data_IF_195694718588
#
_entry.id   IF_195694718588
#
_cell.length_a   1.000
_cell.length_b   1.000
_cell.length_c   1.000
_cell.angle_alpha   90.00
_cell.angle_beta   90.00
_cell.angle_gamma   90.00
#
_symmetry.space_group_name_H-M   'P 1'
#
loop_
_entity.id
_entity.type
_entity.pdbx_description
1 polymer ?
#
# COMPACT_ATOMS: atom_id res chain seq x y z
N UNK A 1 13.94 -28.46 -10.63
CA UNK A 1 13.03 -29.00 -10.06
C UNK A 1 12.85 -28.53 -8.91
N UNK A 2 10.95 -28.68 -9.14
CA UNK A 2 10.23 -27.57 -8.45
C UNK A 2 10.04 -28.35 -6.83
N UNK A 3 10.24 -27.53 -6.18
CA UNK A 3 10.26 -27.42 -4.84
C UNK A 3 8.85 -27.38 -4.66
N UNK A 4 7.84 -28.49 -4.44
CA UNK A 4 6.50 -28.62 -3.98
C UNK A 4 5.99 -28.46 -2.79
N UNK A 5 6.27 -27.67 -1.54
CA UNK A 5 6.33 -27.92 -0.79
C UNK A 5 6.70 -26.67 0.06
N UNK A 6 6.26 -25.19 0.68
CA UNK A 6 7.45 -24.25 1.99
C UNK A 6 7.72 -25.47 2.71
N UNK A 7 8.81 -25.58 3.51
CA UNK A 7 9.04 -25.99 4.64
C UNK A 7 8.84 -25.08 5.54
N UNK A 8 7.02 -25.65 6.58
CA UNK A 8 6.97 -25.11 7.76
C UNK A 8 7.63 -24.34 8.46
N UNK A 9 6.28 -23.40 9.15
CA UNK A 9 7.51 -22.81 10.50
C UNK A 9 8.13 -23.79 11.10
N UNK A 10 9.31 -23.79 11.85
CA UNK A 10 10.15 -24.98 12.55
C UNK A 10 8.96 -25.34 13.60
N UNK A 11 7.94 -25.98 13.27
CA UNK A 11 7.36 -27.09 14.54
C UNK A 11 8.34 -27.73 15.31
N UNK A 12 9.50 -27.34 15.74
CA UNK A 12 10.20 -27.52 16.80
C UNK A 12 9.49 -28.68 17.52
N UNK A 13 9.34 -30.20 17.82
CA UNK A 13 8.43 -31.04 18.50
C UNK A 13 7.94 -30.03 19.73
N UNK A 14 6.08 -29.88 19.55
CA UNK A 14 5.21 -29.41 20.24
C UNK A 14 5.46 -30.24 21.84
N UNK A 15 6.55 -31.31 21.85
CA UNK A 15 6.50 -32.22 23.37
C UNK A 15 7.85 -31.51 24.04
N UNK A 16 8.74 -30.82 23.38
CA UNK A 16 10.45 -30.38 24.34
C UNK A 16 10.00 -28.94 24.01
N UNK A 17 9.73 -28.47 24.98
CA UNK A 17 10.12 -27.23 25.97
C UNK A 17 11.49 -26.92 26.02
N UNK A 18 12.08 -26.53 25.27
CA UNK A 18 13.98 -26.32 25.39
C UNK A 18 13.93 -24.26 25.64
N UNK A 19 14.62 -24.16 26.64
CA UNK A 19 14.58 -22.92 26.21
C UNK A 19 16.17 -22.60 25.58
N UNK A 20 16.40 -23.58 25.42
CA UNK A 20 17.88 -23.53 24.69
C UNK A 20 17.74 -23.47 23.26
N UNK A 21 16.22 -23.86 22.74
CA UNK A 21 15.87 -23.91 21.07
C UNK A 21 15.36 -22.45 21.50
N UNK A 22 14.87 -22.30 22.10
CA UNK A 22 14.37 -20.63 21.82
C UNK A 22 15.19 -19.59 21.93
N UNK A 23 16.24 -19.89 22.70
CA UNK A 23 17.06 -18.89 22.46
C UNK A 23 18.57 -18.96 21.70
N UNK A 24 18.53 -20.40 21.27
CA UNK A 24 18.80 -20.54 19.79
C UNK A 24 18.25 -19.98 18.24
N UNK A 25 16.98 -19.74 18.67
CA UNK A 25 16.30 -19.35 17.28
C UNK A 25 16.17 -17.75 17.53
N UNK A 26 16.29 -17.26 18.81
CA UNK A 26 16.30 -15.71 19.14
C UNK A 26 17.95 -15.28 18.59
N UNK A 27 19.10 -16.13 18.34
CA UNK A 27 20.17 -16.33 17.90
C UNK A 27 20.18 -16.05 16.67
N UNK A 28 19.56 -16.44 16.09
CA UNK A 28 19.29 -16.90 14.69
C UNK A 28 18.27 -16.22 13.55
N UNK A 29 18.82 -14.54 13.68
CA UNK A 29 18.19 -13.45 12.86
C UNK A 29 17.61 -13.80 11.58
N UNK A 30 18.37 -15.01 10.93
CA UNK A 30 18.33 -15.05 9.50
C UNK A 30 16.56 -15.76 9.71
N UNK A 31 16.15 -16.74 10.31
CA UNK A 31 15.03 -17.40 10.48
C UNK A 31 13.61 -16.58 11.13
N UNK A 32 14.13 -15.83 11.84
CA UNK A 32 13.22 -14.76 12.38
C UNK A 32 12.43 -13.98 11.88
N UNK A 33 13.15 -13.34 10.86
CA UNK A 33 13.24 -12.22 9.71
C UNK A 33 12.24 -13.04 8.44
N UNK A 34 12.61 -14.46 8.41
CA UNK A 34 11.58 -15.32 7.14
C UNK A 34 9.99 -14.80 7.54
N UNK A 35 10.31 -14.98 8.83
CA UNK A 35 8.83 -15.63 9.72
C UNK A 35 8.07 -14.48 9.57
N UNK A 36 8.82 -12.85 9.63
CA UNK A 36 8.46 -11.82 10.16
C UNK A 36 7.70 -11.38 8.86
N UNK A 37 8.83 -11.27 7.33
CA UNK A 37 8.21 -11.08 6.34
C UNK A 37 6.86 -11.41 5.54
N UNK A 38 6.54 -12.72 5.98
CA UNK A 38 5.06 -13.12 5.52
C UNK A 38 3.98 -12.96 5.90
N UNK A 39 3.92 -12.35 7.41
CA UNK A 39 3.10 -11.64 7.66
C UNK A 39 3.14 -10.05 7.43
N UNK A 40 4.18 -9.58 6.98
CA UNK A 40 3.97 -8.44 7.13
C UNK A 40 3.70 -7.93 5.53
N UNK A 41 3.80 -8.61 4.74
CA UNK A 41 3.51 -9.03 2.96
C UNK A 41 2.04 -8.86 2.77
N UNK A 42 1.47 -9.60 3.80
CA UNK A 42 -0.35 -9.97 3.74
C UNK A 42 -0.66 -9.06 4.00
N UNK A 43 -0.12 -7.60 4.86
CA UNK A 43 -0.81 -6.59 5.25
C UNK A 43 -0.75 -5.65 4.99
N UNK A 44 0.41 -4.79 4.27
CA UNK A 44 0.44 -3.71 4.10
C UNK A 44 -0.30 -2.76 2.15
N UNK A 45 -1.23 -2.54 2.81
CA UNK A 45 -2.18 -1.50 1.63
C UNK A 45 -1.32 -0.43 1.07
N UNK A 46 -0.56 0.03 1.68
CA UNK A 46 0.33 1.14 1.10
C UNK A 46 1.35 0.59 0.08
N UNK A 47 1.87 -0.55 0.02
CA UNK A 47 2.36 -1.37 -1.46
C UNK A 47 1.53 -1.21 -2.75
N UNK A 48 0.22 -1.05 -2.51
CA UNK A 48 -0.58 -1.31 -3.59
C UNK A 48 -1.15 -0.03 -4.06
N UNK A 49 -0.80 1.12 -3.34
CA UNK A 49 -1.06 2.34 -3.83
C UNK A 49 0.25 2.99 -4.15
N UNK A 50 1.41 2.81 -3.63
CA UNK A 50 2.62 3.06 -3.78
C UNK A 50 3.20 1.71 -4.59
N UNK A 51 3.68 1.32 -6.24
CA UNK A 51 4.30 0.83 -6.50
C UNK A 51 5.61 0.87 -6.54
N UNK A 52 6.19 2.07 -6.83
CA UNK A 52 7.84 2.70 -6.88
C UNK A 52 8.52 2.26 -6.02
N UNK A 53 9.74 1.77 -6.42
CA UNK A 53 10.79 1.58 -5.31
C UNK A 53 12.40 2.32 -5.25
N UNK A 54 12.65 3.23 -4.47
CA UNK A 54 13.93 3.69 -4.66
C UNK A 54 14.48 3.65 -3.56
N UNK A 55 15.64 3.96 -3.71
CA UNK A 55 16.40 3.69 -2.66
C UNK A 55 17.96 4.57 -2.49
N UNK A 56 18.32 5.26 -1.44
CA UNK A 56 19.12 6.22 -0.69
C UNK A 56 19.80 5.65 0.27
N UNK A 57 21.46 6.41 -0.29
CA UNK A 57 22.49 5.85 1.08
C UNK A 57 22.45 7.11 1.75
N UNK A 58 22.05 8.32 1.48
CA UNK A 58 22.75 9.38 2.05
C UNK A 58 21.52 10.41 2.80
N UNK A 59 20.72 9.38 3.20
CA UNK A 59 19.02 10.30 4.00
C UNK A 59 18.41 10.86 3.40
N UNK A 60 18.52 11.43 2.38
CA UNK A 60 17.69 12.07 1.47
C UNK A 60 17.42 11.70 0.26
N UNK A 61 16.67 12.34 -0.42
CA UNK A 61 16.79 11.95 -2.40
C UNK A 61 15.66 13.50 -2.80
N UNK A 62 16.31 13.44 -3.71
CA UNK A 62 16.02 14.87 -4.45
C UNK A 62 15.15 14.36 -6.05
N UNK A 63 13.94 14.19 -6.11
CA UNK A 63 13.37 13.79 -7.24
C UNK A 63 12.27 14.97 -7.75
N UNK A 64 12.05 15.02 -9.15
CA UNK A 64 11.31 16.26 -9.64
C UNK A 64 9.66 15.45 -9.68
N UNK A 65 9.04 16.42 -9.45
CA UNK A 65 7.23 16.50 -9.43
C UNK A 65 6.82 16.43 -10.65
N UNK A 66 5.64 15.80 -11.50
CA UNK A 66 4.95 16.42 -12.34
C UNK A 66 5.48 16.93 -13.70
N UNK A 67 6.06 15.95 -14.29
CA UNK A 67 6.82 15.88 -15.76
C UNK A 67 5.86 15.91 -16.82
N UNK A 68 5.77 16.96 -17.67
CA UNK A 68 4.90 17.16 -18.96
C UNK A 68 5.45 16.37 -19.60
N UNK A 69 4.47 15.23 -20.38
CA UNK A 69 4.98 14.71 -21.31
C UNK A 69 5.06 15.31 -22.69
N UNK A 70 4.03 16.41 -22.13
CA UNK A 70 4.17 17.12 -23.58
C UNK A 70 5.84 17.66 -23.81
N UNK A 71 6.29 18.28 -24.79
CA UNK A 71 7.85 19.85 -24.94
C UNK A 71 6.63 21.05 -24.68
N UNK A 72 7.38 21.85 -24.58
CA UNK A 72 6.70 23.50 -24.25
C UNK A 72 6.12 23.69 -25.69
N UNK A 73 6.89 23.45 -26.38
CA UNK A 73 6.08 24.39 -27.84
C UNK A 73 5.26 23.28 -28.89
N UNK A 74 4.59 23.42 -29.52
CA UNK A 74 3.25 22.40 -30.00
C UNK A 74 4.31 22.26 -31.34
N UNK A 75 3.97 21.29 -31.95
CA UNK A 75 4.43 21.12 -33.29
C UNK A 75 4.12 22.08 -34.54
N UNK A 76 4.76 22.54 -35.27
CA UNK A 76 4.57 23.75 -36.23
C UNK A 76 5.06 22.48 -37.71
N UNK A 77 3.81 23.02 -38.44
CA UNK A 77 4.36 22.79 -39.95
C UNK A 77 5.23 22.95 -41.21
N UNK A 78 6.16 22.24 -40.60
CA UNK A 78 7.91 23.17 -41.40
C UNK A 78 7.79 22.34 -43.15
N UNK A 79 8.03 23.57 -43.62
CA UNK A 79 7.77 23.58 -45.17
C UNK A 79 9.39 23.16 -46.27
N UNK A 80 9.19 22.29 -46.93
CA UNK A 80 10.55 21.30 -47.25
C UNK A 80 11.58 22.56 -47.48
N UNK A 81 12.60 22.55 -46.85
CA UNK A 81 13.65 23.27 -46.67
C UNK A 81 13.76 24.86 -45.28
N UNK A 82 12.72 24.38 -44.67
CA UNK A 82 12.97 25.27 -43.04
C UNK A 82 13.76 24.64 -42.16
N UNK A 83 14.14 25.61 -41.12
CA UNK A 83 14.38 24.91 -40.24
C UNK A 83 13.39 24.23 -39.17
N UNK A 84 13.45 23.21 -38.42
CA UNK A 84 12.53 22.51 -37.40
C UNK A 84 12.43 23.55 -36.44
N UNK A 85 11.55 23.99 -35.66
CA UNK A 85 11.03 24.80 -34.37
C UNK A 85 11.65 23.64 -33.11
N UNK A 86 13.10 24.33 -32.20
CA UNK A 86 13.48 23.77 -31.34
C UNK A 86 12.11 23.97 -30.24
N UNK A 87 12.23 22.98 -29.31
CA UNK A 87 11.53 22.89 -27.91
C UNK A 87 12.18 22.33 -26.71
N UNK A 88 12.43 23.10 -25.88
CA UNK A 88 12.73 22.74 -24.61
C UNK A 88 11.89 21.54 -24.13
N UNK A 89 12.18 20.48 -23.60
CA UNK A 89 11.49 19.53 -22.71
C UNK A 89 12.00 20.19 -21.16
N UNK A 90 10.76 20.69 -20.52
CA UNK A 90 10.52 21.33 -19.54
C UNK A 90 10.92 20.27 -18.38
N UNK A 91 11.76 20.27 -17.06
CA UNK A 91 11.72 19.70 -16.66
C UNK A 91 10.82 19.98 -15.20
N UNK A 92 10.34 18.96 -14.66
CA UNK A 92 9.57 19.02 -13.17
C UNK A 92 10.46 19.99 -12.23
N UNK A 93 9.47 20.65 -11.04
CA UNK A 93 10.03 21.02 -9.72
C UNK A 93 10.98 19.73 -9.33
N UNK A 94 12.48 20.45 -8.85
CA UNK A 94 13.09 19.33 -7.69
C UNK A 94 12.39 19.34 -6.36
N UNK A 95 11.66 18.74 -5.57
CA UNK A 95 11.11 18.35 -4.38
C UNK A 95 12.73 17.67 -3.81
N UNK A 96 12.56 17.58 -2.44
CA UNK A 96 13.65 16.62 -1.96
C UNK A 96 12.81 16.20 -0.37
N UNK A 97 12.73 15.10 -0.43
CA UNK A 97 12.26 14.13 0.75
C UNK A 97 13.33 13.81 1.62
N UNK A 98 13.34 14.13 2.37
CA UNK A 98 14.07 13.01 4.15
C UNK A 98 13.61 12.06 4.56
N UNK A 99 14.41 10.98 4.69
CA UNK A 99 13.82 9.47 4.76
C UNK A 99 13.56 9.38 6.48
N UNK A 100 12.75 9.13 6.93
CA UNK A 100 12.19 8.81 8.55
C UNK A 100 13.38 7.47 8.64
N UNK A 101 13.34 7.31 10.38
CA UNK A 101 13.33 6.04 10.49
C UNK A 101 12.38 5.86 11.92
N UNK A 102 11.36 4.64 11.26
CA UNK A 102 10.31 4.18 12.64
C UNK A 102 10.97 2.79 12.64
N UNK A 103 10.64 2.82 13.93
CA UNK A 103 11.32 1.62 15.10
C UNK A 103 10.80 1.55 16.41
N UNK A 104 10.77 -0.07 16.78
CA UNK A 104 9.97 -0.15 18.10
C UNK A 104 11.03 -1.24 18.37
N UNK A 105 11.34 -1.29 20.06
CA UNK A 105 11.95 -1.92 21.01
C UNK A 105 10.95 -2.91 21.93
N UNK A 106 11.01 -3.91 21.89
CA UNK A 106 9.94 -4.67 22.65
C UNK A 106 10.54 -5.73 23.57
N UNK A 107 11.08 -6.44 25.05
CA UNK A 107 11.37 -6.88 25.98
C UNK A 107 10.76 -8.03 25.98
N UNK A 108 11.56 -9.12 25.85
CA UNK A 108 10.91 -10.37 26.09
C UNK A 108 12.04 -10.74 28.07
N UNK A 109 11.34 -10.98 28.93
CA UNK A 109 12.06 -11.58 29.98
C UNK A 109 11.85 -13.06 30.20
N UNK A 110 12.99 -13.67 30.72
CA UNK A 110 13.16 -15.36 30.71
C UNK A 110 12.08 -15.57 31.29
N UNK A 111 11.90 -15.28 32.73
CA UNK A 111 10.42 -15.65 33.23
C UNK A 111 9.13 -16.11 32.32
N UNK A 112 9.09 -14.92 31.12
CA UNK A 112 8.07 -15.40 30.29
C UNK A 112 8.19 -15.99 29.09
N UNK A 113 9.46 -16.30 29.02
CA UNK A 113 9.99 -17.80 28.04
C UNK A 113 9.85 -19.31 28.80
N UNK A 114 10.36 -18.91 30.41
CA UNK A 114 10.18 -20.23 31.03
C UNK A 114 9.09 -20.58 31.04
N UNK A 115 7.75 -19.35 31.42
CA UNK A 115 6.57 -20.20 31.52
C UNK A 115 5.41 -20.21 30.50
N UNK A 116 6.11 -19.68 29.48
CA UNK A 116 4.76 -19.25 28.35
C UNK A 116 5.32 -19.72 27.01
N UNK A 117 6.68 -20.40 26.83
CA UNK A 117 7.36 -20.80 25.69
C UNK A 117 7.79 -19.87 24.85
N UNK A 118 6.93 -20.17 23.80
CA UNK A 118 7.11 -20.05 22.52
C UNK A 118 5.65 -19.18 21.61
N UNK A 119 4.86 -19.30 22.11
CA UNK A 119 3.80 -18.03 22.17
C UNK A 119 4.08 -16.87 22.66
N UNK A 120 4.89 -16.78 23.17
CA UNK A 120 5.37 -15.11 24.14
C UNK A 120 6.47 -14.80 23.03
N UNK A 121 6.99 -15.40 22.35
CA UNK A 121 8.29 -14.56 21.27
C UNK A 121 7.36 -14.72 20.04
N UNK A 122 6.40 -15.55 19.77
CA UNK A 122 5.34 -15.02 18.51
C UNK A 122 4.64 -14.22 18.40
N UNK A 123 4.55 -13.78 19.61
CA UNK A 123 2.71 -12.64 19.66
C UNK A 123 3.67 -11.15 19.78
N UNK A 124 4.52 -11.37 20.70
CA UNK A 124 5.96 -10.01 20.40
C UNK A 124 6.38 -9.60 18.91
N UNK A 125 6.45 -10.42 18.11
CA UNK A 125 6.71 -10.68 17.23
C UNK A 125 5.56 -9.73 15.74
N UNK A 126 4.63 -10.51 16.60
CA UNK A 126 3.52 -10.29 15.45
C UNK A 126 2.68 -8.66 15.62
N UNK A 127 3.04 -8.51 17.07
CA UNK A 127 2.42 -7.27 17.61
C UNK A 127 3.61 -6.00 17.10
N UNK A 128 4.39 -6.19 17.11
CA UNK A 128 5.68 -5.07 16.44
C UNK A 128 5.84 -5.08 14.99
N UNK A 129 5.08 -6.04 14.50
CA UNK A 129 5.17 -6.43 13.09
C UNK A 129 3.55 -5.18 12.71
N UNK A 130 2.81 -5.31 13.59
CA UNK A 130 1.43 -5.12 13.12
C UNK A 130 1.54 -3.37 13.45
N UNK A 131 2.24 -3.03 14.85
CA UNK A 131 2.46 -1.97 14.64
C UNK A 131 3.09 -1.08 13.93
N UNK A 132 3.99 -1.76 12.99
CA UNK A 132 5.16 -1.32 12.68
C UNK A 132 4.27 -0.81 11.24
N UNK A 133 3.36 -1.87 10.70
CA UNK A 133 2.75 -1.82 9.12
C UNK A 133 1.34 -1.23 9.71
N UNK A 134 0.98 -0.56 10.47
CA UNK A 134 -0.13 0.56 10.43
C UNK A 134 0.38 1.67 11.10
N UNK A 135 1.53 1.85 11.57
CA UNK A 135 2.28 3.40 11.57
C UNK A 135 3.19 3.79 9.83
N UNK A 136 3.69 3.32 9.07
CA UNK A 136 3.95 3.43 7.73
C UNK A 136 2.80 3.06 6.85
N UNK A 137 1.73 3.12 6.78
CA UNK A 137 0.48 2.60 6.23
C UNK A 137 -0.63 3.99 6.54
N UNK A 138 -0.04 4.20 7.68
CA UNK A 138 -0.92 5.75 7.75
C UNK A 138 -0.05 7.22 7.47
N UNK A 139 1.14 6.60 7.30
CA UNK A 139 2.13 7.77 6.84
C UNK A 139 1.90 7.87 5.63
N UNK A 140 1.73 6.66 4.49
CA UNK A 140 1.60 6.70 3.35
C UNK A 140 0.10 6.91 2.83
N UNK A 141 -1.15 6.80 3.46
CA UNK A 141 -2.38 7.20 3.42
C UNK A 141 -2.43 8.74 3.85
N UNK A 142 -1.69 9.41 4.55
CA UNK A 142 -2.00 10.79 5.10
C UNK A 142 -1.15 11.38 3.41
N UNK A 143 0.21 10.94 3.43
CA UNK A 143 0.95 11.66 1.75
C UNK A 143 -0.11 11.24 0.79
N UNK A 144 -0.56 10.09 0.56
CA UNK A 144 -1.55 10.16 -0.56
C UNK A 144 -2.81 11.46 -0.63
N UNK A 145 -3.22 11.35 0.79
CA UNK A 145 -4.68 12.48 0.87
C UNK A 145 -4.39 13.87 0.22
N UNK A 146 -2.67 14.16 1.17
CA UNK A 146 -2.16 15.20 0.93
C UNK A 146 -2.04 15.68 -0.65
N UNK A 147 -1.84 14.58 -0.57
CA UNK A 147 -1.22 15.04 -2.58
C UNK A 147 -2.89 15.27 -3.54
N UNK A 148 -3.87 14.83 -3.25
CA UNK A 148 -5.17 15.28 -4.52
C UNK A 148 -5.47 16.81 -4.41
N UNK A 149 -5.67 16.83 -5.55
CA UNK A 149 -5.27 18.45 -6.08
C UNK A 149 -6.66 18.26 -6.57
N UNK A 150 -7.50 17.21 -7.25
CA UNK A 150 -8.66 17.12 -7.86
C UNK A 150 -9.84 16.64 -7.77
N UNK A 151 -10.77 16.70 -7.65
CA UNK A 151 -12.13 16.38 -6.78
C UNK A 151 -12.84 16.01 -8.00
N UNK A 152 -13.86 14.79 -7.89
CA UNK A 152 -15.59 14.93 -8.45
C UNK A 152 -16.49 14.84 -7.25
N UNK A 153 -17.92 15.48 -7.74
CA UNK A 153 -18.52 15.57 -6.74
C UNK A 153 -19.61 13.86 -7.07
N UNK A 154 -20.10 13.28 -5.55
CA UNK A 154 -20.87 11.98 -5.92
C UNK A 154 -22.40 12.99 -6.71
N UNK A 155 -22.85 11.73 -7.01
CA UNK A 155 -23.98 12.17 -8.03
C UNK A 155 -23.94 13.03 -9.10
N UNK A 156 -22.53 14.42 -9.60
CA UNK A 156 -22.78 14.84 -10.59
C UNK A 156 -23.33 14.19 -11.93
N UNK A 157 -23.68 15.22 -12.64
CA UNK A 157 -24.32 14.62 -14.12
C UNK A 157 -23.21 14.92 -14.84
N UNK A 158 -22.47 15.53 -14.40
CA UNK A 158 -21.49 16.11 -15.86
C UNK A 158 -20.05 16.07 -15.06
N UNK A 159 -19.09 15.37 -16.14
CA UNK A 159 -17.56 15.51 -15.35
C UNK A 159 -17.24 17.49 -14.63
N UNK A 160 -16.99 17.44 -13.07
CA UNK A 160 -16.79 18.75 -12.31
C UNK A 160 -18.01 19.27 -12.29
N UNK A 161 -18.99 18.84 -12.01
CA UNK A 161 -20.38 19.21 -12.04
C UNK A 161 -20.64 19.41 -10.50
N UNK A 162 -21.37 20.12 -10.29
CA UNK A 162 -22.07 20.23 -8.75
C UNK A 162 -22.84 19.08 -8.63
N UNK A 163 -22.93 18.37 -6.96
CA UNK A 163 -23.57 17.30 -6.66
C UNK A 163 -25.52 17.80 -7.04
N UNK A 164 -26.29 16.96 -7.17
CA UNK A 164 -27.67 17.07 -7.48
C UNK A 164 -28.14 17.95 -6.02
N UNK A 165 -29.07 18.47 -5.89
CA UNK A 165 -30.04 19.41 -5.26
C UNK A 165 -30.48 17.83 -4.46
N UNK A 166 -30.17 17.92 -2.52
CA UNK A 166 -30.82 16.59 -2.25
C UNK A 166 -29.64 15.24 -2.05
N UNK A 167 -28.31 15.64 -2.51
CA UNK A 167 -27.63 14.44 -2.51
C UNK A 167 -27.66 13.33 -3.12
N UNK A 168 -26.30 12.92 -3.61
CA UNK A 168 -26.65 10.92 -4.17
C UNK A 168 -25.29 10.43 -3.21
N UNK A 169 -25.53 10.26 -2.07
CA UNK A 169 -24.40 9.70 -1.36
C UNK A 169 -24.33 8.33 -1.52
N UNK A 170 -22.78 7.85 -1.31
CA UNK A 170 -22.74 6.27 -1.49
C UNK A 170 -23.65 5.54 -0.39
N UNK A 171 -23.58 6.07 0.68
CA UNK A 171 -24.29 5.63 1.92
C UNK A 171 -25.96 5.41 1.68
N UNK A 172 -26.50 6.10 0.62
CA UNK A 172 -27.94 5.81 -0.03
C UNK A 172 -28.45 7.18 1.37
N UNK A 173 -27.76 7.95 2.06
CA UNK A 173 -28.82 8.92 3.04
C UNK A 173 -29.22 10.43 2.25
N UNK A 174 -28.86 10.47 0.73
CA UNK A 174 -29.23 11.21 0.22
C UNK A 174 -30.51 11.26 -0.63
N UNK A 175 -31.10 12.01 -1.16
CA UNK A 175 -32.57 12.20 -1.77
C UNK A 175 -32.63 11.44 -3.43
N UNK A 176 -31.42 11.28 -3.71
CA UNK A 176 -30.90 10.22 -5.17
C UNK A 176 -30.49 9.51 -5.06
N UNK A 177 -30.62 8.19 -5.58
CA UNK A 177 -30.19 6.82 -5.71
C UNK A 177 -28.58 7.05 -5.85
N UNK A 178 -27.60 6.61 -5.54
CA UNK A 178 -26.19 6.44 -5.59
C UNK A 178 -25.70 6.23 -7.18
N UNK A 179 -24.50 6.39 -7.37
CA UNK A 179 -24.36 6.67 -8.97
C UNK A 179 -22.90 6.07 -9.06
N UNK A 180 -22.63 5.29 -7.76
CA UNK A 180 -21.35 4.98 -7.49
C UNK A 180 -19.95 4.58 -8.86
N UNK A 181 -20.80 3.44 -9.88
CA UNK A 181 -20.17 2.82 -10.87
C UNK A 181 -19.48 4.63 -11.59
N UNK A 182 -20.63 5.18 -11.89
CA UNK A 182 -20.45 6.30 -12.60
C UNK A 182 -19.84 7.53 -12.20
N UNK A 183 -19.86 7.86 -10.96
CA UNK A 183 -18.51 8.65 -10.37
C UNK A 183 -17.32 7.94 -10.40
N UNK A 184 -16.95 6.75 -10.09
CA UNK A 184 -15.81 5.81 -10.35
C UNK A 184 -15.42 6.38 -12.08
N UNK A 185 -16.02 6.39 -13.03
CA UNK A 185 -15.76 6.64 -14.31
C UNK A 185 -15.77 7.73 -14.65
N UNK A 186 -16.42 9.06 -14.10
CA UNK A 186 -16.08 10.45 -13.92
C UNK A 186 -14.52 10.62 -13.47
N UNK A 187 -14.27 10.06 -11.93
CA UNK A 187 -12.92 10.28 -11.93
C UNK A 187 -11.99 9.85 -12.65
N UNK A 188 -11.63 8.56 -13.26
CA UNK A 188 -11.23 8.43 -14.15
C UNK A 188 -10.89 8.88 -15.56
N UNK A 189 -12.05 9.42 -16.31
CA UNK A 189 -12.26 10.69 -17.13
C UNK A 189 -11.88 11.81 -17.03
N UNK A 190 -12.06 12.32 -15.99
CA UNK A 190 -10.90 13.86 -15.37
C UNK A 190 -9.51 13.69 -15.64
N UNK A 191 -9.31 12.28 -14.91
CA UNK A 191 -7.69 12.16 -15.00
C UNK A 191 -7.42 12.05 -16.90
N UNK A 192 -7.63 11.46 -17.25
CA UNK A 192 -7.73 11.08 -18.95
C UNK A 192 -8.02 12.27 -19.67
N UNK A 193 -9.00 13.35 -19.22
CA UNK A 193 -8.92 14.51 -19.74
C UNK A 193 -7.71 15.85 -20.02
N UNK A 194 -6.44 15.10 -18.54
CA UNK A 194 -5.44 15.76 -18.53
C UNK A 194 -4.31 15.87 -19.80
N UNK A 195 -5.00 14.45 -20.28
CA UNK A 195 -4.10 14.23 -21.68
C UNK A 195 -2.47 13.68 -21.10
N UNK A 196 -2.40 13.86 -19.95
CA UNK A 196 -0.74 13.08 -19.97
C UNK A 196 -0.89 11.85 -19.86
N UNK A 197 -1.51 10.73 -20.30
CA UNK A 197 -1.49 9.34 -19.92
C UNK A 197 -2.19 8.28 -19.12
N UNK A 198 -2.60 9.04 -18.34
CA UNK A 198 -2.77 8.17 -16.88
C UNK A 198 -3.82 7.84 -17.31
N UNK A 199 -4.04 6.09 -16.35
CA UNK A 199 -5.00 5.35 -16.63
C UNK A 199 -4.80 4.98 -15.04
N UNK A 200 -6.39 4.96 -14.36
CA UNK A 200 -6.61 4.73 -13.07
C UNK A 200 -7.12 3.14 -12.72
N UNK A 201 -6.24 2.21 -12.14
CA UNK A 201 -6.10 1.24 -11.87
C UNK A 201 -6.57 0.37 -10.57
N UNK A 202 -6.91 1.50 -9.68
CA UNK A 202 -6.91 1.31 -8.35
C UNK A 202 -8.28 2.21 -7.84
N UNK A 203 -8.83 2.01 -6.74
CA UNK A 203 -9.94 2.68 -5.97
C UNK A 203 -9.23 2.45 -4.59
N UNK A 204 -8.96 3.16 -3.66
CA UNK A 204 -8.69 3.44 -2.63
C UNK A 204 -9.80 3.61 -1.65
N UNK A 205 -10.84 3.42 -0.37
CA UNK A 205 -11.70 3.94 0.41
C UNK A 205 -11.30 3.29 1.47
N UNK A 206 -12.54 3.95 2.60
CA UNK A 206 -12.41 3.79 4.12
C UNK A 206 -13.56 2.71 4.01
N UNK A 207 -13.26 1.57 5.51
CA UNK A 207 -14.21 0.67 5.42
C UNK A 207 -15.50 0.75 5.59
N UNK A 208 -16.05 1.93 6.00
CA UNK A 208 -17.50 1.85 5.60
C UNK A 208 -18.46 2.30 3.97
N UNK A 209 -17.90 3.23 3.27
CA UNK A 209 -17.69 3.20 2.68
C UNK A 209 -17.78 2.16 1.21
N UNK A 210 -16.56 0.84 1.94
CA UNK A 210 -16.45 -0.38 0.92
C UNK A 210 -17.63 -1.18 1.35
N UNK A 211 -18.02 -0.76 2.34
CA UNK A 211 -19.56 -1.38 2.50
C UNK A 211 -20.79 -1.41 1.78
N UNK A 212 -20.62 0.28 1.85
CA UNK A 212 -22.07 0.96 0.47
C UNK A 212 -21.59 -0.01 -0.28
N UNK A 213 -20.76 0.13 -0.75
CA UNK A 213 -20.37 0.35 -2.37
C UNK A 213 -20.57 -1.65 -2.67
N UNK A 214 -19.99 -2.41 -1.58
CA UNK A 214 -20.35 -4.00 -2.01
C UNK A 214 -21.72 -4.28 -1.29
N UNK A 215 -22.64 -3.28 -0.76
CA UNK A 215 -23.95 -3.44 -0.29
C UNK A 215 -24.92 -2.55 -1.59
N UNK A 216 -24.43 -2.34 -2.42
CA UNK A 216 -25.35 -1.45 -3.45
C UNK A 216 -26.55 -2.55 -4.01
N UNK A 217 -27.73 -2.43 -4.45
CA UNK A 217 -28.27 -3.09 -4.79
C UNK A 217 -28.20 -3.20 -6.58
N UNK A 218 -27.85 -2.15 -7.06
CA UNK A 218 -27.16 -1.84 -8.67
C UNK A 218 -26.23 -2.71 -9.36
N UNK A 219 -25.16 -2.63 -8.57
CA UNK A 219 -23.70 -3.69 -8.54
C UNK A 219 -24.05 -4.56 -8.19
N UNK A 220 -25.02 -5.34 -7.23
CA UNK A 220 -25.20 -6.55 -6.63
C UNK A 220 -26.18 -7.21 -8.05
N UNK A 221 -27.02 -6.20 -8.61
CA UNK A 221 -27.63 -7.17 -9.90
C UNK A 221 -26.90 -7.12 -10.96
N UNK A 222 -25.65 -6.22 -10.94
CA UNK A 222 -24.53 -6.22 -12.26
C UNK A 222 -23.87 -8.03 -12.07
N UNK A 223 -23.79 -8.22 -10.76
CA UNK A 223 -22.47 -8.98 -10.39
C UNK A 223 -23.17 -10.39 -11.17
N UNK A 224 -22.28 -11.40 -11.98
CA UNK A 224 -22.71 -12.61 -12.67
C UNK A 224 -23.43 -13.07 -11.84
N UNK A 225 -24.58 -13.81 -11.59
CA UNK A 225 -25.57 -14.46 -10.92
C UNK A 225 -24.94 -16.13 -11.05
N UNK A 226 -24.52 -16.27 -12.12
CA UNK A 226 -24.05 -17.49 -12.64
C UNK A 226 -22.86 -17.78 -13.37
N UNK A 227 -22.03 -18.26 -13.08
CA UNK A 227 -20.81 -18.74 -13.35
C UNK A 227 -20.64 -19.56 -14.81
N UNK A 228 -21.24 -19.34 -15.65
CA UNK A 228 -20.81 -19.93 -17.09
C UNK A 228 -19.41 -20.35 -17.62
N UNK A 229 -18.65 -20.99 -16.60
CA UNK A 229 -17.26 -21.45 -16.92
C UNK A 229 -16.65 -22.65 -16.19
N UNK A 230 -15.32 -22.84 -16.73
CA UNK A 230 -15.14 -23.67 -15.64
C UNK A 230 -14.72 -23.84 -14.54
N UNK A 231 -14.77 -23.11 -13.75
CA UNK A 231 -14.60 -22.59 -11.99
C UNK A 231 -15.62 -22.78 -11.15
N UNK A 232 -16.95 -22.83 -11.73
CA UNK A 232 -17.83 -22.96 -10.06
C UNK A 232 -18.11 -22.06 -9.69
N UNK A 233 -19.45 -22.27 -8.74
CA UNK A 233 -19.75 -21.28 -7.86
C UNK A 233 -18.97 -20.46 -6.53
N UNK A 234 -17.47 -21.37 -6.39
CA UNK A 234 -16.39 -20.50 -5.65
C UNK A 234 -15.60 -19.56 -6.01
N UNK A 235 -16.06 -19.55 -7.37
CA UNK A 235 -15.30 -17.84 -7.50
C UNK A 235 -16.91 -16.54 -7.68
N UNK A 236 -17.85 -16.61 -7.02
CA UNK A 236 -18.34 -15.81 -7.28
C UNK A 236 -17.85 -14.80 -6.27
N UNK A 237 -18.02 -13.67 -7.22
CA UNK A 237 -17.50 -12.14 -6.44
C UNK A 237 -17.54 -11.91 -5.13
N UNK A 238 -19.38 -12.38 -4.55
CA UNK A 238 -19.69 -12.27 -3.28
C UNK A 238 -18.64 -13.03 -2.14
N UNK A 239 -18.53 -14.30 -2.71
CA UNK A 239 -17.75 -15.56 -1.50
C UNK A 239 -15.90 -15.12 -1.93
N UNK A 240 -15.65 -14.72 -3.23
CA UNK A 240 -13.99 -14.33 -2.91
C UNK A 240 -13.87 -13.09 -1.93
N UNK A 241 -14.49 -12.27 -2.11
CA UNK A 241 -14.52 -10.80 -1.27
C UNK A 241 -14.04 -10.88 0.23
N UNK A 242 -15.05 -12.40 0.61
CA UNK A 242 -14.87 -12.49 1.96
C UNK A 242 -13.63 -13.09 2.42
N UNK A 243 -12.35 -13.80 1.76
CA UNK A 243 -11.56 -14.86 1.84
C UNK A 243 -10.44 -13.55 1.76
N UNK A 244 -10.31 -12.67 1.07
CA UNK A 244 -9.36 -11.69 1.21
C UNK A 244 -9.54 -10.38 1.87
N UNK A 245 -10.71 -9.92 1.88
CA UNK A 245 -10.91 -8.55 2.63
C UNK A 245 -10.43 -7.33 2.37
N UNK A 246 -9.78 -7.18 1.37
CA UNK A 246 -8.88 -6.18 1.08
C UNK A 246 -8.69 -5.76 0.12
N UNK A 247 -9.28 -6.45 -1.10
CA UNK A 247 -9.11 -5.99 -2.62
C UNK A 247 -9.97 -6.78 -3.44
N UNK A 248 -11.26 -6.24 -3.95
CA UNK A 248 -11.93 -6.79 -4.83
C UNK A 248 -11.78 -5.97 -6.13
N UNK A 249 -11.92 -7.19 -7.54
CA UNK A 249 -11.86 -6.67 -8.74
C UNK A 249 -13.02 -6.11 -9.13
N UNK A 250 -13.36 -4.69 -9.59
CA UNK A 250 -14.77 -4.22 -9.95
C UNK A 250 -14.26 -3.14 -11.24
N UNK A 251 -14.68 -2.90 -12.70
CA UNK A 251 -14.90 -1.95 -13.32
C UNK A 251 -13.25 -2.12 -14.07
N UNK A 252 -12.41 -3.33 -14.07
CA UNK A 252 -11.23 -3.42 -14.21
C UNK A 252 -10.06 -2.83 -13.74
N UNK A 253 -10.68 -2.20 -12.08
CA UNK A 253 -9.74 -1.35 -11.36
C UNK A 253 -9.68 -2.37 -10.31
N UNK A 254 -8.79 -2.05 -9.10
CA UNK A 254 -8.78 -2.91 -7.91
C UNK A 254 -8.82 -2.23 -6.65
N UNK A 255 -10.63 -2.52 -6.16
CA UNK A 255 -11.07 -1.87 -4.63
C UNK A 255 -10.15 -2.17 -3.35
N UNK A 256 -9.47 -0.73 -2.95
CA UNK A 256 -8.72 -1.39 -1.54
C UNK A 256 -9.44 -0.75 -0.99
N UNK A 257 -10.10 -1.41 0.60
CA UNK A 257 -10.27 -0.85 1.99
C UNK A 257 -9.34 -0.72 3.21
N UNK A 258 -9.00 0.49 3.40
CA UNK A 258 -8.31 0.82 4.52
C UNK A 258 -8.80 1.45 6.20
N UNK A 259 -7.70 1.02 6.62
CA UNK A 259 -8.61 1.88 8.38
C UNK A 259 -7.47 3.09 8.50
N UNK A 260 -6.50 2.92 8.40
CA UNK A 260 -5.58 4.13 8.13
C UNK A 260 -5.65 5.30 7.75
N UNK A 261 -6.77 5.79 6.97
CA UNK A 261 -6.80 6.94 6.37
C UNK A 261 -7.18 8.19 7.30
N UNK A 262 -6.54 9.51 7.14
CA UNK A 262 -6.45 10.52 8.40
C UNK A 262 -7.52 10.84 8.98
N UNK A 263 -8.91 10.89 7.98
CA UNK A 263 -9.70 11.03 9.06
C UNK A 263 -10.50 10.19 9.97
N UNK A 264 -10.04 8.67 9.98
CA UNK A 264 -10.32 7.47 10.67
C UNK A 264 -10.68 6.34 9.51
N UNK A 265 -11.02 5.31 10.69
CA UNK A 265 -11.87 4.23 9.88
C UNK A 265 -13.37 4.37 9.29
N UNK A 266 -13.53 5.30 9.76
CA UNK A 266 -14.93 5.36 9.54
C UNK A 266 -15.70 6.79 8.65
N UNK A 267 -14.79 7.45 8.66
CA UNK A 267 -14.52 8.98 7.88
C UNK A 267 -14.95 8.96 6.47
N UNK A 268 -16.30 8.95 5.60
CA UNK A 268 -16.31 8.72 4.50
C UNK A 268 -15.07 9.40 3.23
N UNK A 269 -14.52 8.49 2.68
CA UNK A 269 -13.67 8.78 1.76
C UNK A 269 -13.73 7.85 0.52
N UNK A 270 -13.48 8.60 -0.17
CA UNK A 270 -12.90 7.76 -2.12
C UNK A 270 -12.49 8.68 -2.66
N UNK A 271 -11.21 8.03 -3.46
CA UNK A 271 -10.10 8.45 -4.51
C UNK A 271 -9.62 7.17 -5.18
N UNK A 272 -9.86 7.78 -6.73
CA UNK A 272 -9.04 6.58 -7.67
C UNK A 272 -8.27 7.21 -8.21
N UNK A 273 -6.99 6.12 -8.59
CA UNK A 273 -5.51 6.63 -8.29
C UNK A 273 -5.06 5.64 -9.78
N UNK A 274 -3.80 5.71 -10.24
CA UNK A 274 -3.01 5.33 -10.93
C UNK A 274 -2.45 4.86 -10.13
N UNK A 275 -1.94 3.46 -9.33
CA UNK A 275 -0.81 2.99 -8.61
C UNK A 275 0.29 2.82 -9.75
N UNK A 276 0.53 3.00 -10.76
CA UNK A 276 1.98 2.40 -11.24
C UNK A 276 2.79 3.81 -11.70
N UNK A 277 2.64 4.56 -11.71
CA UNK A 277 2.92 6.20 -11.42
C UNK A 277 2.54 6.46 -10.68
N UNK A 278 1.64 6.59 -9.78
CA UNK A 278 1.40 7.65 -8.57
C UNK A 278 2.87 8.02 -7.72
N UNK A 279 3.55 7.11 -7.43
CA UNK A 279 4.27 7.28 -6.81
C UNK A 279 5.25 6.19 -5.94
N UNK A 280 6.18 6.38 -4.87
CA UNK A 280 7.48 5.53 -4.56
C UNK A 280 7.44 5.05 -3.13
N UNK A 281 8.02 4.51 -2.63
CA UNK A 281 8.96 4.22 -1.44
C UNK A 281 10.12 4.31 -1.91
N UNK A 282 10.52 5.69 -0.97
CA UNK A 282 12.08 6.01 -0.61
C UNK A 282 12.25 4.87 0.54
N UNK A 283 13.13 3.69 0.33
CA UNK A 283 13.93 3.40 1.46
C UNK A 283 15.63 3.56 1.52
N UNK A 284 16.31 3.75 2.44
CA UNK A 284 17.47 4.09 2.93
C UNK A 284 18.19 2.52 3.29
N UNK A 285 19.02 2.27 2.68
CA UNK A 285 19.94 1.17 3.22
C UNK A 285 21.25 1.82 4.32
N UNK A 286 20.86 1.61 5.43
CA UNK A 286 21.45 2.16 6.40
C UNK A 286 21.98 0.68 7.13
N UNK A 287 23.26 0.34 6.54
CA UNK A 287 24.46 -0.95 7.42
C UNK A 287 24.60 -0.30 9.07
N UNK A 288 24.10 -1.89 9.25
CA UNK A 288 24.21 -1.57 11.07
C UNK A 288 24.52 -3.00 11.45
N UNK A 289 25.74 -3.42 12.06
CA UNK A 289 25.87 -4.49 12.93
C UNK A 289 24.74 -4.97 13.61
N UNK A 290 24.84 -6.31 13.17
CA UNK A 290 23.16 -7.60 13.99
C UNK A 290 22.04 -7.21 13.47
N UNK A 291 21.92 -6.45 12.40
CA UNK A 291 20.44 -5.98 11.96
C UNK A 291 20.55 -7.39 10.17
N UNK A 292 19.34 -7.73 10.08
CA UNK A 292 19.19 -8.48 9.22
C UNK A 292 17.96 -8.31 8.52
N UNK A 293 17.69 -7.95 7.80
CA UNK A 293 16.63 -7.65 6.78
C UNK A 293 16.22 -8.46 5.70
N UNK A 294 14.87 -7.97 4.39
CA UNK A 294 14.66 -8.76 3.65
C UNK A 294 14.83 -8.16 2.41
N UNK A 295 15.72 -9.43 1.64
CA UNK A 295 15.88 -9.42 0.16
C UNK A 295 14.91 -8.90 -0.79
N UNK A 296 14.72 -7.72 -1.32
CA UNK A 296 13.60 -7.48 -2.09
C UNK A 296 13.23 -8.49 -3.56
N UNK A 297 14.46 -8.97 -3.84
CA UNK A 297 14.99 -8.89 -5.22
C UNK A 297 15.12 -10.77 -5.70
N UNK A 298 15.85 -10.83 -4.75
CA UNK A 298 16.53 -12.50 -4.87
C UNK A 298 18.15 -11.89 -5.04
N UNK A 299 18.19 -11.29 -5.61
CA UNK A 299 19.51 -10.36 -5.72
C UNK A 299 20.20 -10.50 -4.47
N UNK A 300 21.67 -11.35 -4.98
CA UNK A 300 22.77 -11.51 -4.15
C UNK A 300 23.33 -10.10 -3.35
N UNK A 301 23.16 -8.82 -4.38
CA UNK A 301 23.29 -7.73 -4.03
C UNK A 301 22.68 -6.89 -2.84
N UNK A 302 21.65 -6.79 -2.74
CA UNK A 302 20.47 -6.72 -1.79
C UNK A 302 20.75 -7.60 -0.68
N UNK A 303 21.56 -6.64 0.46
CA UNK A 303 21.82 -7.58 2.02
C UNK A 303 20.34 -7.83 2.83
N UNK A 304 19.40 -7.52 1.75
CA UNK A 304 17.91 -7.55 2.64
C UNK A 304 17.59 -6.58 3.27
N UNK A 305 18.67 -5.37 3.00
CA UNK A 305 18.17 -3.87 3.53
C UNK A 305 17.77 -2.73 3.41
N UNK A 306 16.61 -3.39 2.47
CA UNK A 306 15.52 -2.81 1.35
C UNK A 306 14.32 -2.33 2.63
N UNK A 307 13.86 -3.49 3.13
CA UNK A 307 12.45 -3.68 3.99
C UNK A 307 13.07 -3.56 5.35
N UNK A 308 11.95 -4.38 6.23
CA UNK A 308 11.69 -4.51 7.58
C UNK A 308 13.03 -5.26 7.90
N UNK A 309 13.82 -4.02 8.77
CA UNK A 309 14.96 -5.18 9.08
C UNK A 309 15.09 -5.36 10.85
N UNK A 310 15.39 -6.10 11.42
CA UNK A 310 15.11 -6.92 12.78
C UNK A 310 16.46 -7.31 13.22
N UNK A 311 16.39 -6.86 14.59
CA UNK A 311 17.54 -7.25 15.23
C UNK A 311 16.95 -7.54 16.88
N UNK A 312 17.69 -8.68 16.75
CA UNK A 312 17.49 -9.92 18.42
C UNK A 312 18.65 -9.65 19.06
N UNK A 313 18.48 -9.32 20.73
CA UNK A 313 19.69 -8.83 21.54
C UNK A 313 19.40 -9.46 22.51
N UNK A 314 20.48 -9.87 22.95
CA UNK A 314 20.05 -10.73 24.63
C UNK A 314 21.13 -9.48 25.50
N UNK A 315 20.12 -9.08 26.50
CA UNK A 315 20.35 -8.33 27.80
C UNK A 315 20.66 -9.05 28.99
N UNK A 316 21.96 -8.95 29.25
CA UNK A 316 22.52 -9.95 30.43
C UNK A 316 21.97 -9.54 31.80
N UNK A 317 22.53 -7.95 31.89
CA UNK A 317 21.82 -7.35 32.69
C UNK A 317 20.59 -7.13 33.30
N UNK A 318 19.86 -7.56 32.82
CA UNK A 318 18.16 -7.69 33.15
C UNK A 318 17.68 -8.71 32.86
N UNK A 319 18.63 -10.31 32.60
CA UNK A 319 17.63 -11.56 32.28
C UNK A 319 16.64 -11.41 31.02
N UNK A 320 16.94 -10.64 30.00
CA UNK A 320 15.88 -10.13 28.96
C UNK A 320 16.25 -10.32 27.54
N UNK A 321 15.55 -10.80 26.62
CA UNK A 321 15.89 -10.63 25.06
C UNK A 321 15.01 -9.73 24.53
N UNK A 322 16.10 -8.46 24.04
CA UNK A 322 15.45 -7.25 23.10
C UNK A 322 15.18 -7.71 21.56
N UNK A 323 14.10 -7.78 21.11
CA UNK A 323 13.65 -7.87 20.17
C UNK A 323 13.51 -6.10 19.39
N UNK A 324 13.68 -6.19 18.24
CA UNK A 324 13.92 -3.86 17.99
C UNK A 324 13.49 -4.75 15.68
N UNK A 325 12.57 -4.36 15.88
CA UNK A 325 12.20 -3.81 14.50
C UNK A 325 12.50 -2.39 13.38
N UNK A 326 12.97 -2.24 12.54
CA UNK A 326 12.79 -0.92 12.03
C UNK A 326 12.66 -0.95 10.49
N UNK A 327 12.25 0.23 9.97
CA UNK A 327 12.32 0.29 8.49
C UNK A 327 12.82 1.81 8.34
N UNK A 328 13.45 2.32 7.57
CA UNK A 328 14.35 3.72 7.32
C UNK A 328 13.14 3.94 5.94
N UNK A 329 12.37 4.63 5.92
CA UNK A 329 11.45 4.95 5.10
C UNK A 329 10.71 5.99 5.00
N UNK A 330 10.34 6.83 3.78
CA UNK A 330 9.45 7.66 3.58
C UNK A 330 8.60 7.52 1.91
N UNK A 331 7.13 7.79 2.38
CA UNK A 331 6.59 8.13 0.77
C UNK A 331 6.87 8.99 -0.08
N UNK A 332 7.13 9.05 -1.41
CA UNK A 332 7.07 10.31 -1.89
C UNK A 332 6.24 9.80 -3.38
N UNK A 333 5.76 11.17 -3.51
CA UNK A 333 4.64 11.54 -4.93
C UNK A 333 5.13 11.77 -6.23
N UNK A 334 4.92 11.16 -7.09
CA UNK A 334 5.89 11.37 -8.18
C UNK A 334 4.81 12.51 -8.67
N UNK A 335 3.56 11.78 -9.49
CA UNK A 335 2.74 12.28 -10.06
C UNK A 335 1.01 12.70 -9.16
N UNK A 336 1.29 13.62 -8.58
CA UNK A 336 -0.22 14.17 -7.63
C UNK A 336 -1.31 14.11 -8.63
N UNK A 337 -1.27 14.74 -9.66
CA UNK A 337 -2.48 14.60 -11.07
C UNK A 337 -2.92 13.26 -10.87
N UNK A 338 -2.31 11.85 -10.62
CA UNK A 338 -2.42 10.79 -10.83
C UNK A 338 -4.04 10.60 -9.88
N UNK A 339 -4.38 11.26 -9.31
CA UNK A 339 -4.99 10.52 -8.32
C UNK A 339 -6.15 11.55 -8.17
N UNK A 340 -7.61 11.43 -8.18
CA UNK A 340 -8.84 12.07 -8.18
C UNK A 340 -9.48 11.79 -6.75
N UNK A 341 -10.14 12.44 -6.00
CA UNK A 341 -11.00 12.32 -5.14
C UNK A 341 -12.73 12.51 -5.29
N UNK A 342 -13.40 11.74 -4.51
CA UNK A 342 -14.87 11.36 -4.96
C UNK A 342 -15.39 11.92 -3.27
N UNK A 343 -15.99 13.13 -3.63
CA UNK A 343 -16.47 14.21 -2.54
C UNK A 343 -17.89 14.00 -2.33
N UNK A 344 -18.10 13.75 -1.17
CA UNK A 344 -20.01 13.78 -1.12
C UNK A 344 -19.85 12.18 -0.80
N UNK A 345 -19.33 11.38 -1.32
CA UNK A 345 -19.78 9.49 -1.01
C UNK A 345 -20.57 8.98 0.47
#
# INVERSE_FOLDING_TARGET
MPILEPPGFPTGNLATQDVYSISRYLNDPTTVLRALRLIADQIFIGNKVLTGQFYTKDGSVIYEQIESIFAANTPQAVQPGDEYPLTPVPTGPAQMANVVKWGLDTPITDESIARQNFDVVARAFIKIVNSMVAQIDSVVMSAMVAAITQSVNAGASTIGGSSPAGGANWNGSGSNPPKILRDVMFAEELMRSLKQGYRANTVVLDLQTFAAVMGDPNITAALPREDMGAQGVTKNPIFEGIETGLAVRMLGKTWLSTPNLPGGPFEPFAAVLDATIFGAFVDEELPAPGYVGSQSDGSANDDGRSMIQVKTMREDKNDRWRIRARRVTTPIIIEPKAIVQIEGV
#
